data_IF_679502977007
#
_entry.id   IF_679502977007
#
_cell.length_a   1.000
_cell.length_b   1.000
_cell.length_c   1.000
_cell.angle_alpha   90.00
_cell.angle_beta   90.00
_cell.angle_gamma   90.00
#
_symmetry.space_group_name_H-M   'P 1'
#
loop_
_entity.id
_entity.type
_entity.pdbx_description
1 polymer ?
#
# COMPACT_ATOMS: atom_id res chain seq x y z
N UNK A 1 -7.94 24.61 -18.31
CA UNK A 1 -7.95 25.06 -17.36
C UNK A 1 -7.64 24.12 -15.63
N UNK A 2 -6.68 24.46 -15.04
CA UNK A 2 -6.67 23.81 -14.03
C UNK A 2 -8.28 23.64 -12.91
N UNK A 3 -8.48 22.11 -12.67
CA UNK A 3 -9.75 22.00 -11.92
C UNK A 3 -9.37 22.18 -10.70
N UNK A 4 -10.47 23.08 -9.97
CA UNK A 4 -10.43 22.65 -8.30
C UNK A 4 -10.76 21.56 -7.92
N UNK A 5 -9.42 21.16 -7.12
CA UNK A 5 -9.50 20.32 -6.44
C UNK A 5 -10.57 20.54 -4.72
N UNK A 6 -11.34 19.27 -4.43
CA UNK A 6 -12.38 19.59 -3.64
C UNK A 6 -11.72 19.11 -2.34
N UNK A 7 -11.32 17.10 -2.83
CA UNK A 7 -10.42 16.62 -1.69
C UNK A 7 -9.63 15.48 -2.26
N UNK A 8 -8.87 14.72 -1.28
CA UNK A 8 -8.91 13.75 -1.76
C UNK A 8 -9.01 12.36 -0.51
N UNK A 9 -8.94 11.56 -0.94
CA UNK A 9 -9.12 10.08 -0.49
C UNK A 9 -8.05 9.33 -0.37
N UNK A 10 -8.03 8.79 0.62
CA UNK A 10 -6.28 7.80 0.66
C UNK A 10 -7.16 6.61 0.82
N UNK A 11 -6.67 5.27 0.52
CA UNK A 11 -7.50 3.87 0.53
C UNK A 11 -6.15 3.06 0.11
N UNK A 12 -6.22 1.76 0.61
CA UNK A 12 -5.62 0.66 0.65
C UNK A 12 -6.56 -0.44 0.03
N UNK A 13 -6.38 -0.98 -1.33
CA UNK A 13 -7.26 -1.32 -2.22
C UNK A 13 -6.65 -3.04 -2.66
N UNK A 14 -6.96 -4.16 -2.06
CA UNK A 14 -6.39 -5.51 -2.79
C UNK A 14 -6.35 -5.27 -4.58
N UNK A 15 -5.18 -5.50 -4.64
CA UNK A 15 -4.72 -5.45 -6.67
C UNK A 15 -6.26 -6.08 -7.09
N UNK A 16 -6.38 -5.37 -8.36
CA UNK A 16 -7.78 -6.04 -9.23
C UNK A 16 -9.07 -6.54 -8.39
N UNK A 17 -9.23 -5.97 -7.53
CA UNK A 17 -10.31 -6.62 -6.16
C UNK A 17 -11.00 -5.19 -6.08
N UNK A 18 -10.64 -3.93 -6.56
CA UNK A 18 -11.73 -3.00 -6.21
C UNK A 18 -13.60 -3.27 -6.29
N UNK A 19 -14.34 -2.86 -5.35
CA UNK A 19 -15.98 -3.04 -5.48
C UNK A 19 -16.19 -2.36 -5.19
N UNK A 20 -17.83 -1.55 -5.51
CA UNK A 20 -18.42 -0.39 -4.67
C UNK A 20 -18.81 -0.86 -3.42
N UNK A 21 -18.42 -1.97 -2.58
CA UNK A 21 -18.53 -2.03 -1.21
C UNK A 21 -17.63 -1.14 -0.83
N UNK A 22 -17.97 -1.20 0.95
CA UNK A 22 -17.33 -0.67 1.95
C UNK A 22 -15.20 -1.77 1.69
N UNK A 23 -14.40 -0.55 1.63
CA UNK A 23 -14.37 1.09 2.04
C UNK A 23 -14.25 1.85 0.90
N UNK A 24 -14.43 1.05 -0.11
CA UNK A 24 -14.88 2.44 -1.47
C UNK A 24 -15.58 2.92 -1.47
N UNK A 25 -16.80 2.04 -1.61
CA UNK A 25 -18.00 2.73 -1.66
C UNK A 25 -18.72 3.96 -0.79
N UNK A 26 -18.52 4.09 0.95
CA UNK A 26 -18.69 5.21 1.68
C UNK A 26 -17.91 5.77 1.08
N UNK A 27 -16.38 5.78 0.85
CA UNK A 27 -14.98 6.73 0.96
C UNK A 27 -15.65 7.67 -0.54
N UNK A 28 -16.18 7.11 -1.24
CA UNK A 28 -16.16 7.83 -2.66
C UNK A 28 -17.92 8.37 -2.86
N UNK A 29 -18.38 7.57 -2.31
CA UNK A 29 -19.89 8.26 -1.98
C UNK A 29 -20.41 9.67 -1.29
N UNK A 30 -19.48 9.89 -0.42
CA UNK A 30 -19.27 11.09 0.63
C UNK A 30 -19.13 12.16 -0.70
N UNK A 31 -18.61 11.83 -1.90
CA UNK A 31 -17.67 13.02 -2.67
C UNK A 31 -18.31 13.08 -4.12
N UNK A 32 -19.93 12.24 -4.25
CA UNK A 32 -19.88 11.89 -5.31
C UNK A 32 -19.39 11.46 -6.71
N UNK A 33 -18.46 10.90 -6.54
CA UNK A 33 -17.74 10.09 -7.27
C UNK A 33 -18.36 8.65 -7.91
N UNK A 34 -18.14 8.68 -9.65
CA UNK A 34 -18.61 7.21 -9.79
C UNK A 34 -17.57 6.44 -9.38
N UNK A 35 -18.23 5.50 -8.55
CA UNK A 35 -17.86 4.14 -8.35
C UNK A 35 -17.40 3.47 -8.86
N UNK A 36 -18.03 3.19 -9.64
CA UNK A 36 -18.03 1.71 -10.66
C UNK A 36 -16.78 2.07 -11.45
N UNK A 37 -16.88 3.40 -12.04
CA UNK A 37 -15.84 3.84 -12.89
C UNK A 37 -14.59 3.70 -12.50
N UNK A 38 -14.19 4.08 -11.03
CA UNK A 38 -13.17 4.12 -10.50
C UNK A 38 -12.79 2.57 -10.08
N UNK A 39 -13.43 1.78 -10.29
CA UNK A 39 -13.35 0.02 -9.66
C UNK A 39 -13.05 -0.47 -10.96
N UNK A 40 -13.49 0.06 -11.86
CA UNK A 40 -13.39 -0.66 -12.98
C UNK A 40 -11.83 -0.22 -13.81
N UNK A 41 -11.49 1.03 -13.88
CA UNK A 41 -10.19 1.73 -13.66
C UNK A 41 -8.63 1.02 -13.16
N UNK A 42 -9.03 1.09 -12.08
CA UNK A 42 -8.07 0.26 -10.11
C UNK A 42 -8.00 -0.91 -10.93
N UNK A 43 -8.68 -1.48 -11.12
CA UNK A 43 -8.71 -2.96 -11.56
C UNK A 43 -7.93 -3.15 -12.76
N UNK A 44 -8.24 -2.51 -13.61
CA UNK A 44 -7.43 -2.50 -14.99
C UNK A 44 -6.04 -2.40 -14.51
N UNK A 45 -5.79 -1.08 -14.05
CA UNK A 45 -4.31 -0.82 -13.85
C UNK A 45 -3.21 -1.60 -12.65
N UNK A 46 -4.07 -2.39 -11.74
CA UNK A 46 -3.86 -3.40 -10.58
C UNK A 46 -3.28 -4.60 -11.36
N UNK A 47 -4.46 -5.13 -12.22
CA UNK A 47 -4.46 -6.13 -12.71
C UNK A 47 -3.21 -7.16 -12.50
N UNK A 48 -2.00 -6.51 -13.22
CA UNK A 48 -0.27 -7.14 -12.97
C UNK A 48 0.14 -7.15 -11.65
N UNK A 49 -0.89 -6.80 -10.39
CA UNK A 49 0.15 -7.15 -8.68
C UNK A 49 -1.42 -7.68 -8.58
N UNK A 50 -1.77 -8.62 -8.55
CA UNK A 50 -3.40 -9.10 -8.18
C UNK A 50 -2.75 -9.87 -6.98
N UNK A 51 -3.02 -9.81 -5.95
CA UNK A 51 -2.59 -10.38 -4.70
C UNK A 51 -1.84 -9.32 -3.66
N UNK A 52 -1.77 -8.39 -3.91
CA UNK A 52 -1.12 -7.60 -3.19
C UNK A 52 -2.42 -6.42 -3.00
N UNK A 53 -1.94 -5.88 -1.34
CA UNK A 53 -2.35 -4.22 -1.30
C UNK A 53 -1.82 -3.34 -2.13
N UNK A 54 -2.94 -2.85 -2.58
CA UNK A 54 -2.61 -1.06 -3.43
C UNK A 54 -2.38 -0.06 -2.87
N UNK A 55 -1.70 1.11 -2.13
CA UNK A 55 -2.36 1.71 -1.60
C UNK A 55 -2.56 2.68 -2.91
N UNK A 56 -3.85 3.35 -2.62
CA UNK A 56 -4.52 4.66 -3.92
C UNK A 56 -4.46 5.71 -3.22
N UNK A 57 -4.12 7.08 -4.31
CA UNK A 57 -4.62 8.38 -3.38
C UNK A 57 -5.16 8.65 -4.80
N UNK A 58 -6.52 8.57 -4.06
CA UNK A 58 -7.71 9.84 -5.23
C UNK A 58 -8.07 10.87 -4.94
N UNK A 59 -7.45 11.98 -5.69
CA UNK A 59 -7.84 13.50 -5.75
C UNK A 59 -9.73 13.46 -6.46
N UNK A 60 -10.15 14.33 -5.76
CA UNK A 60 -11.51 14.57 -6.53
C UNK A 60 -11.40 16.07 -6.64
N UNK A 61 -12.16 16.26 -7.74
CA UNK A 61 -12.16 17.64 -8.33
C UNK A 61 -13.46 18.16 -8.76
N UNK A 62 -13.74 19.38 -8.34
CA UNK A 62 -15.03 20.37 -8.30
C UNK A 62 -16.39 19.76 -9.24
N UNK A 63 -15.67 19.40 -10.54
CA UNK A 63 -16.86 18.78 -11.24
C UNK A 63 -17.29 17.35 -10.97
N UNK A 64 -17.14 16.64 -9.90
CA UNK A 64 -17.23 15.84 -9.57
C UNK A 64 -16.21 14.37 -10.37
N UNK A 65 -14.93 14.54 -11.26
CA UNK A 65 -14.70 13.96 -11.64
C UNK A 65 -13.10 13.28 -10.94
N UNK A 66 -12.34 12.44 -10.77
CA UNK A 66 -11.23 12.08 -9.99
C UNK A 66 -9.88 11.63 -11.10
N UNK A 67 -8.93 12.21 -10.24
CA UNK A 67 -7.96 11.19 -10.31
C UNK A 67 -7.38 10.23 -9.82
N UNK A 68 -6.73 9.49 -10.35
CA UNK A 68 -6.00 8.69 -9.12
C UNK A 68 -4.52 8.37 -9.56
N UNK A 69 -3.59 8.41 -8.19
CA UNK A 69 -2.42 7.63 -8.58
C UNK A 69 -2.33 6.08 -7.29
N UNK A 70 -1.66 5.28 -8.09
CA UNK A 70 -1.33 4.10 -7.41
C UNK A 70 0.71 4.41 -6.73
N UNK A 71 0.56 3.63 -5.69
CA UNK A 71 1.65 3.54 -4.82
C UNK A 71 2.20 2.06 -4.56
N UNK A 72 3.41 2.00 -4.45
CA UNK A 72 3.90 0.53 -3.77
C UNK A 72 3.11 -0.23 -3.21
N UNK A 73 3.22 -1.19 -3.00
CA UNK A 73 2.46 -1.93 -1.48
C UNK A 73 3.19 -1.61 -0.38
N UNK A 74 2.50 -1.60 0.85
CA UNK A 74 3.21 -1.05 1.90
C UNK A 74 4.13 -2.51 2.29
N UNK A 75 4.86 -1.77 2.84
CA UNK A 75 6.20 -2.43 3.55
C UNK A 75 5.70 -3.63 4.36
N UNK A 76 4.60 -3.64 5.52
CA UNK A 76 3.91 -4.42 6.14
C UNK A 76 3.19 -5.66 5.14
N UNK A 77 2.81 -5.32 4.02
CA UNK A 77 2.16 -6.37 3.10
C UNK A 77 3.34 -7.46 2.11
N UNK A 78 4.66 -6.38 1.85
CA UNK A 78 5.78 -7.00 1.51
C UNK A 78 6.62 -8.57 1.78
N UNK A 79 6.36 -7.73 3.60
CA UNK A 79 6.97 -8.13 4.78
C UNK A 79 6.49 -9.49 4.60
N UNK A 80 5.49 -9.67 4.49
CA UNK A 80 4.31 -10.90 5.09
C UNK A 80 4.28 -11.49 4.01
N UNK A 81 4.97 -10.87 3.08
CA UNK A 81 4.62 -12.49 2.31
C UNK A 81 6.22 -12.56 1.31
N UNK A 82 7.26 -11.88 1.94
CA UNK A 82 8.42 -12.50 2.25
C UNK A 82 8.89 -13.50 3.18
N UNK A 83 7.77 -13.35 4.11
CA UNK A 83 8.20 -14.32 5.16
C UNK A 83 7.08 -15.73 5.18
N UNK A 84 5.73 -15.19 4.22
CA UNK A 84 4.76 -16.26 4.39
C UNK A 84 4.00 -16.38 5.23
N UNK A 85 3.79 -15.79 6.07
CA UNK A 85 2.51 -15.07 7.41
C UNK A 85 1.45 -14.27 6.64
N UNK A 86 0.85 -14.71 7.24
CA UNK A 86 -0.77 -13.70 7.14
C UNK A 86 -1.07 -12.64 8.00
N UNK A 87 -0.49 -12.65 8.98
CA UNK A 87 -0.85 -11.97 10.30
C UNK A 87 0.64 -11.16 11.12
N UNK A 88 1.06 -10.13 11.19
CA UNK A 88 1.85 -10.02 12.16
C UNK A 88 1.82 -10.26 13.64
N UNK A 89 2.57 -10.10 14.58
CA UNK A 89 2.38 -10.38 16.01
C UNK A 89 1.32 -8.99 16.58
N UNK A 90 0.76 -9.38 17.47
CA UNK A 90 0.09 -8.44 18.55
C UNK A 90 0.57 -7.72 19.62
N UNK A 91 1.85 -8.73 19.92
CA UNK A 91 2.81 -8.15 20.91
C UNK A 91 4.29 -8.30 20.57
N UNK A 92 4.63 -7.82 19.53
CA UNK A 92 6.16 -7.78 18.31
C UNK A 92 7.24 -7.69 19.78
N UNK A 93 7.15 -6.78 20.82
CA UNK A 93 8.39 -7.11 21.74
C UNK A 93 8.46 -8.38 22.34
N UNK A 94 7.71 -9.22 22.50
CA UNK A 94 7.51 -10.51 23.54
C UNK A 94 7.44 -11.72 22.75
N UNK A 95 6.60 -11.57 21.56
CA UNK A 95 6.45 -12.55 20.17
C UNK A 95 7.12 -12.46 19.10
N UNK A 96 7.56 -13.19 18.86
CA UNK A 96 8.49 -13.18 17.20
C UNK A 96 7.64 -14.13 16.61
N UNK A 97 7.04 -13.62 15.11
CA UNK A 97 6.38 -14.76 14.45
C UNK A 97 7.07 -15.10 13.21
N UNK A 98 8.47 -14.61 12.86
CA UNK A 98 8.96 -14.77 11.61
C UNK A 98 9.86 -14.60 11.48
N UNK A 99 10.99 -14.91 10.56
CA UNK A 99 12.33 -14.10 10.76
C UNK A 99 12.38 -13.79 9.04
N UNK A 100 13.61 -12.75 8.91
CA UNK A 100 13.72 -12.06 7.30
C UNK A 100 15.12 -12.02 7.09
N UNK A 101 15.64 -12.00 6.03
CA UNK A 101 17.58 -11.81 5.98
C UNK A 101 17.58 -10.39 5.35
N UNK A 102 18.42 -10.02 5.86
CA UNK A 102 19.13 -8.84 4.78
C UNK A 102 18.55 -8.69 3.62
N UNK A 103 18.82 -9.80 2.75
CA UNK A 103 19.00 -9.87 1.68
C UNK A 103 17.73 -9.48 0.86
N UNK A 104 16.93 -10.03 1.51
CA UNK A 104 15.07 -9.94 1.22
C UNK A 104 14.65 -8.22 2.00
N UNK A 105 14.93 -7.88 3.20
CA UNK A 105 14.69 -6.81 3.57
C UNK A 105 15.47 -5.71 2.37
N UNK A 106 16.58 -5.92 1.95
CA UNK A 106 17.00 -4.93 0.66
C UNK A 106 15.88 -4.81 -0.68
N UNK A 107 16.03 -6.38 -1.07
CA UNK A 107 14.62 -6.23 -2.34
C UNK A 107 13.39 -5.41 -2.07
N UNK A 108 12.89 -5.44 -1.09
CA UNK A 108 11.69 -4.78 0.00
C UNK A 108 11.87 -3.43 -0.58
N UNK A 109 12.81 -2.95 0.11
CA UNK A 109 13.62 -1.40 -0.08
C UNK A 109 13.64 -1.15 -1.43
N UNK A 110 14.03 -1.72 -2.30
CA UNK A 110 14.79 -1.41 -3.29
C UNK A 110 13.24 -1.15 -4.31
N UNK A 111 12.06 -2.09 -3.99
CA UNK A 111 10.62 -2.28 -4.86
C UNK A 111 10.15 -0.38 -4.10
N UNK A 112 10.25 -0.65 -3.16
CA UNK A 112 10.11 0.56 -2.13
C UNK A 112 10.42 2.17 -2.64
N UNK A 113 11.83 2.44 -3.38
CA UNK A 113 12.40 3.18 -3.27
C UNK A 113 12.00 4.58 -4.34
N UNK A 114 10.90 4.62 -4.82
CA UNK A 114 10.16 5.29 -5.49
C UNK A 114 9.54 5.97 -4.71
N UNK A 115 9.30 5.58 -3.80
CA UNK A 115 8.07 6.16 -2.48
C UNK A 115 8.00 6.47 -1.29
N UNK A 116 9.78 5.83 -1.42
CA UNK A 116 10.53 6.48 0.22
C UNK A 116 11.28 7.72 -0.32
N UNK A 117 11.55 7.97 1.15
CA UNK A 117 12.49 10.04 1.51
C UNK A 117 13.71 9.33 1.76
N UNK A 118 14.22 8.17 1.03
CA UNK A 118 15.45 7.33 1.82
C UNK A 118 17.01 8.30 0.69
N UNK A 119 17.35 8.63 1.08
CA UNK A 119 18.97 9.55 0.25
C UNK A 119 19.63 7.81 -0.23
N UNK A 120 19.70 6.64 0.22
CA UNK A 120 20.13 5.33 -0.14
C UNK A 120 19.75 4.45 0.02
N UNK A 121 19.96 3.03 -0.61
CA UNK A 121 19.53 1.87 -0.03
C UNK A 121 19.09 1.12 0.67
N UNK A 122 20.60 1.48 1.47
CA UNK A 122 20.92 1.27 3.11
C UNK A 122 20.14 1.66 3.80
N UNK A 123 19.88 3.03 4.02
CA UNK A 123 18.70 4.27 4.61
C UNK A 123 17.28 3.11 4.69
N UNK A 124 16.86 3.00 3.34
CA UNK A 124 15.35 2.54 2.81
C UNK A 124 15.21 1.36 3.20
N UNK A 125 16.61 0.06 3.23
CA UNK A 125 16.69 -1.20 4.12
C UNK A 125 16.15 -0.99 5.82
N UNK A 126 17.02 0.18 5.96
CA UNK A 126 16.88 0.68 7.82
C UNK A 126 15.32 0.63 8.05
N UNK A 127 14.47 1.87 7.09
CA UNK A 127 13.52 1.40 7.20
C UNK A 127 12.57 0.52 6.98
N UNK A 128 12.96 0.02 6.16
CA UNK A 128 11.87 -1.68 6.27
C UNK A 128 12.29 -2.22 7.16
N UNK A 129 13.93 -2.53 7.92
CA UNK A 129 13.58 -3.41 9.34
C UNK A 129 13.09 -3.11 10.44
N UNK A 130 13.01 -1.76 10.61
CA UNK A 130 12.43 -1.20 11.20
C UNK A 130 10.39 -1.63 11.59
N UNK A 131 9.90 -1.40 10.42
CA UNK A 131 8.62 -2.16 10.28
C UNK A 131 8.61 -3.63 10.35
N UNK A 132 9.58 -4.26 9.96
CA UNK A 132 9.88 -5.76 10.48
C UNK A 132 9.93 -6.12 11.88
N UNK A 133 10.74 -5.27 12.55
CA UNK A 133 10.93 -5.31 14.13
C UNK A 133 9.21 -4.86 14.54
N UNK A 134 8.61 -4.03 14.09
CA UNK A 134 7.11 -3.74 14.31
C UNK A 134 6.26 -4.67 14.31
N UNK A 135 6.63 -5.44 13.64
CA UNK A 135 5.18 -6.48 13.67
C UNK A 135 5.66 -7.91 13.58
N UNK A 136 7.05 -7.94 15.07
CA UNK A 136 7.56 -8.87 15.52
C UNK A 136 8.37 -9.77 14.55
N UNK A 137 9.03 -9.49 13.69
CA UNK A 137 9.42 -10.03 12.40
C UNK A 137 11.11 -9.69 12.63
N UNK A 138 11.51 -10.89 12.87
CA UNK A 138 13.13 -10.57 13.19
C UNK A 138 14.24 -10.45 11.86
N UNK A 139 14.93 -9.63 11.71
CA UNK A 139 16.14 -9.07 10.75
C UNK A 139 17.46 -10.05 10.96
N UNK A 140 17.51 -10.92 10.08
CA UNK A 140 19.18 -11.89 10.67
C UNK A 140 19.72 -11.45 9.64
N UNK A 141 20.95 -11.61 9.27
CA UNK A 141 22.40 -11.19 8.20
C UNK A 141 22.29 -12.32 7.06
#
# INVERSE_FOLDING_TARGET
MAKKITGFVKLQIPAGKATPTPPVGPALGQHGVNIMGFCKEFNEKTAKDAGLIIPVVITIYADRTFSFITKTPPAAVLIKKACKIETGSGTPNKEKVAKITKADVMKIAEQKMPDLNAATLEAAASMIAGTARSMGVVVED
#
